data_IF_922759127104
#
_entry.id   IF_922759127104
#
_cell.length_a   1.000
_cell.length_b   1.000
_cell.length_c   1.000
_cell.angle_alpha   90.00
_cell.angle_beta   90.00
_cell.angle_gamma   90.00
#
_symmetry.space_group_name_H-M   'P 1'
#
loop_
_entity.id
_entity.type
_entity.pdbx_description
1 polymer ?
#
# COMPACT_ATOMS: atom_id res chain seq x y z
N UNK A 1 23.72 24.02 14.68
CA UNK A 1 23.61 23.74 13.61
C UNK A 1 21.90 22.96 13.60
N UNK A 2 21.44 23.65 13.77
CA UNK A 2 19.63 22.87 13.32
C UNK A 2 19.64 22.35 11.75
N UNK A 3 19.85 21.03 11.88
CA UNK A 3 19.39 20.20 10.37
C UNK A 3 18.31 20.54 9.60
N UNK A 4 18.29 21.90 9.07
CA UNK A 4 17.13 22.44 8.10
C UNK A 4 16.26 21.03 7.12
N UNK A 5 16.00 20.06 8.00
CA UNK A 5 15.10 19.15 7.94
C UNK A 5 13.49 20.14 7.38
N UNK A 6 13.57 20.55 6.10
CA UNK A 6 11.97 21.01 5.45
C UNK A 6 11.07 20.05 5.50
N UNK A 7 9.94 19.96 6.57
CA UNK A 7 8.41 18.96 6.63
C UNK A 7 8.26 18.90 5.12
N UNK A 8 8.25 17.68 4.82
CA UNK A 8 7.39 17.16 3.29
C UNK A 8 5.87 17.82 3.40
N UNK A 9 5.89 18.33 2.23
CA UNK A 9 4.44 19.32 2.64
C UNK A 9 3.36 17.97 2.30
N UNK A 10 2.20 18.34 2.78
CA UNK A 10 1.43 17.70 2.81
C UNK A 10 0.92 16.39 1.17
N UNK A 11 0.88 17.84 0.20
CA UNK A 11 0.95 17.45 -0.94
C UNK A 11 1.47 16.10 -1.34
N UNK A 12 2.72 16.64 -0.91
CA UNK A 12 4.06 15.46 -1.79
C UNK A 12 3.84 14.31 -1.49
N UNK A 13 3.28 14.46 -0.02
CA UNK A 13 2.79 12.53 0.67
C UNK A 13 1.66 12.19 -0.09
N UNK A 14 0.55 13.44 -0.05
CA UNK A 14 -0.39 12.18 -0.56
C UNK A 14 -0.17 11.39 -2.44
N UNK A 15 0.41 12.77 -2.90
CA UNK A 15 0.76 12.01 -4.35
C UNK A 15 1.92 10.85 -4.51
N UNK A 16 2.74 10.82 -3.74
CA UNK A 16 3.71 9.28 -3.54
C UNK A 16 2.68 8.15 -2.59
N UNK A 17 1.90 8.23 -1.85
CA UNK A 17 0.71 7.55 -1.40
C UNK A 17 -0.55 7.04 -2.07
N UNK A 18 -0.95 7.94 -3.36
CA UNK A 18 -1.75 7.48 -4.33
C UNK A 18 -1.34 6.74 -5.19
N UNK A 19 -0.10 7.25 -5.63
CA UNK A 19 0.99 6.58 -6.81
C UNK A 19 0.98 5.11 -6.10
N UNK A 20 1.64 4.76 -4.81
CA UNK A 20 2.01 3.08 -4.43
C UNK A 20 0.69 2.73 -4.39
N UNK A 21 -0.70 3.00 -3.95
CA UNK A 21 -2.07 2.99 -4.39
C UNK A 21 -2.14 2.12 -5.89
N UNK A 22 -2.20 3.10 -6.67
CA UNK A 22 -2.23 2.86 -8.29
C UNK A 22 -1.23 1.79 -8.73
N UNK A 23 -0.31 1.62 -8.47
CA UNK A 23 0.57 0.57 -8.59
C UNK A 23 0.09 -0.63 -7.51
N UNK A 24 -0.13 -0.72 -7.15
CA UNK A 24 -0.76 -1.77 -6.11
C UNK A 24 -1.63 -2.65 -6.76
N UNK A 25 -2.97 -1.52 -7.50
CA UNK A 25 -4.16 -2.26 -8.17
C UNK A 25 -3.44 -2.37 -9.42
N UNK A 26 -2.63 -2.37 -10.04
CA UNK A 26 -2.04 -2.22 -11.31
C UNK A 26 -1.19 -3.53 -11.54
N UNK A 27 -0.30 -3.58 -10.15
CA UNK A 27 0.03 -5.11 -9.41
C UNK A 27 -0.67 -6.31 -9.34
N UNK A 28 -1.71 -5.77 -8.92
CA UNK A 28 -2.81 -6.93 -8.78
C UNK A 28 -3.48 -7.30 -9.79
N UNK A 29 -3.87 -6.65 -11.00
CA UNK A 29 -3.88 -6.91 -12.34
C UNK A 29 -3.18 -7.78 -13.28
N UNK A 30 -1.99 -7.42 -12.79
CA UNK A 30 -0.63 -8.16 -13.11
C UNK A 30 -0.23 -9.87 -12.84
N UNK A 31 -0.51 -9.49 -11.64
CA UNK A 31 -0.66 -11.03 -10.95
C UNK A 31 -1.91 -12.00 -11.31
N UNK A 32 -3.09 -11.67 -11.62
CA UNK A 32 -4.44 -12.30 -12.12
C UNK A 32 -3.94 -12.57 -13.94
N UNK A 33 -3.18 -11.66 -14.81
CA UNK A 33 -3.12 -12.10 -15.84
C UNK A 33 -1.90 -13.27 -16.01
N UNK A 34 -0.54 -12.89 -15.50
CA UNK A 34 0.78 -13.10 -15.39
C UNK A 34 1.43 -14.50 -14.57
N UNK A 35 0.72 -15.01 -13.66
CA UNK A 35 0.94 -15.56 -12.64
C UNK A 35 0.27 -17.30 -12.81
N UNK A 36 1.68 -17.83 -13.36
CA UNK A 36 1.75 -19.76 -13.63
C UNK A 36 1.08 -20.57 -12.62
N UNK A 37 0.95 -19.93 -11.05
CA UNK A 37 0.35 -20.74 -10.20
C UNK A 37 -1.23 -20.64 -10.32
N UNK A 38 -1.56 -19.61 -11.21
CA UNK A 38 -3.12 -19.41 -11.04
C UNK A 38 -3.82 -20.72 -12.36
N UNK A 39 -2.75 -21.54 -12.60
CA UNK A 39 -3.67 -22.89 -13.23
C UNK A 39 -4.30 -23.61 -13.11
N UNK A 40 -5.64 -22.96 -12.90
CA UNK A 40 -7.07 -23.37 -12.12
C UNK A 40 -7.33 -21.81 -11.39
N UNK A 41 -8.86 -21.81 -12.27
CA UNK A 41 -9.60 -20.57 -11.33
C UNK A 41 -10.19 -20.99 -10.25
N UNK A 42 -9.95 -20.77 -9.24
CA UNK A 42 -10.14 -21.01 -8.45
C UNK A 42 -10.53 -19.33 -7.71
N UNK A 43 -11.58 -18.88 -7.74
CA UNK A 43 -12.48 -18.20 -7.77
C UNK A 43 -12.31 -17.60 -5.96
N UNK A 44 -12.11 -18.55 -4.99
CA UNK A 44 -11.45 -18.25 -3.64
C UNK A 44 -10.05 -17.45 -3.92
N UNK A 45 -9.22 -17.77 -4.51
CA UNK A 45 -8.15 -17.24 -4.93
C UNK A 45 -8.43 -15.81 -5.43
N UNK A 46 -9.28 -15.45 -6.33
CA UNK A 46 -9.02 -14.31 -6.73
C UNK A 46 -9.61 -13.08 -5.77
N UNK A 47 -10.83 -13.98 -4.79
CA UNK A 47 -11.27 -12.97 -3.78
C UNK A 47 -10.34 -12.39 -2.43
N UNK A 48 -9.19 -13.76 -2.00
CA UNK A 48 -8.43 -13.30 -1.31
C UNK A 48 -8.06 -12.35 -1.57
N UNK A 49 -6.91 -12.40 -2.72
CA UNK A 49 -6.15 -11.57 -3.43
C UNK A 49 -6.50 -10.26 -3.25
N UNK A 50 -8.08 -10.10 -3.90
CA UNK A 50 -8.40 -9.04 -3.77
C UNK A 50 -8.95 -8.10 -1.99
N UNK A 51 -9.17 -8.52 -0.96
CA UNK A 51 -9.50 -8.51 -0.24
C UNK A 51 -7.99 -7.80 0.94
N UNK A 52 -7.35 -9.08 0.28
CA UNK A 52 -5.44 -8.38 1.38
C UNK A 52 -4.84 -7.45 0.17
N UNK A 53 -5.06 -7.06 -0.75
CA UNK A 53 -3.88 -6.11 -1.83
C UNK A 53 -5.34 -5.02 -1.96
N UNK A 54 -6.37 -5.21 -2.75
CA UNK A 54 -6.81 -3.89 -3.23
C UNK A 54 -7.77 -3.41 -2.44
N UNK A 55 -8.48 -4.15 -1.33
CA UNK A 55 -9.16 -3.32 -0.32
C UNK A 55 -8.58 -2.39 0.67
N UNK A 56 -7.45 -3.21 0.82
CA UNK A 56 -6.47 -1.77 2.52
C UNK A 56 -5.73 -0.82 0.86
N UNK A 57 -5.63 -1.28 -0.05
CA UNK A 57 -4.90 0.07 -1.01
C UNK A 57 -6.30 1.26 -1.57
N UNK A 58 -7.78 0.66 -1.72
CA UNK A 58 -8.49 1.18 -1.73
C UNK A 58 -8.74 2.07 -0.32
N UNK A 59 -8.34 1.38 1.02
CA UNK A 59 -8.90 2.00 2.09
C UNK A 59 -7.54 3.18 2.77
N UNK A 60 -6.52 2.42 2.06
CA UNK A 60 -5.25 3.67 2.65
C UNK A 60 -5.40 5.03 1.58
N UNK A 61 -6.40 4.75 0.40
CA UNK A 61 -6.69 5.70 -0.38
C UNK A 61 -7.44 6.92 0.01
N UNK A 62 -8.62 6.27 0.45
CA UNK A 62 -9.62 6.94 1.44
C UNK A 62 -8.68 7.72 3.02
N UNK A 63 -8.01 6.64 3.47
CA UNK A 63 -7.64 7.44 4.37
C UNK A 63 -6.61 8.88 4.03
N UNK A 64 -5.92 8.59 3.14
CA UNK A 64 -5.47 10.37 2.15
C UNK A 64 -6.37 11.00 2.00
N UNK A 65 -7.42 10.98 1.84
CA UNK A 65 -8.54 12.27 1.49
C UNK A 65 -8.73 12.33 2.85
N UNK A 66 -9.61 11.98 4.13
CA UNK A 66 -9.87 11.71 5.13
C UNK A 66 -8.33 12.62 5.60
N UNK A 67 -7.42 12.45 5.44
CA UNK A 67 -6.23 12.85 6.25
C UNK A 67 -5.95 11.92 7.55
N UNK A 68 -6.94 10.57 7.54
CA UNK A 68 -6.74 9.95 8.89
C UNK A 68 -5.59 9.50 8.99
N UNK A 69 -4.83 9.71 10.00
CA UNK A 69 -3.53 8.61 10.04
C UNK A 69 -3.81 6.96 10.89
N UNK A 70 -5.08 6.85 11.39
CA UNK A 70 -5.51 5.57 11.95
C UNK A 70 -5.70 4.90 10.65
N UNK A 71 -6.74 5.27 9.49
CA UNK A 71 -7.00 4.65 8.33
C UNK A 71 -5.89 3.93 7.65
N UNK A 72 -4.43 4.87 7.10
CA UNK A 72 -3.61 4.52 6.30
C UNK A 72 -3.06 3.39 7.75
N UNK A 73 -2.59 3.33 8.83
CA UNK A 73 -1.83 2.35 9.85
C UNK A 73 -3.00 0.85 9.75
N UNK A 74 -3.94 1.01 9.82
CA UNK A 74 -5.08 -0.09 9.73
C UNK A 74 -5.04 -0.73 8.22
N UNK A 75 -4.71 -0.25 7.53
CA UNK A 75 -4.52 -0.35 5.81
C UNK A 75 -3.10 -1.20 5.04
N UNK A 76 -2.04 -0.68 5.97
CA UNK A 76 -1.07 -1.02 6.27
C UNK A 76 -1.20 -2.58 6.76
N UNK A 77 -1.72 -2.92 8.53
CA UNK A 77 -1.40 -3.55 9.06
C UNK A 77 -2.15 -4.60 8.35
N UNK A 78 -3.25 -4.44 7.79
CA UNK A 78 -3.95 -5.47 6.79
C UNK A 78 -3.41 -5.90 6.18
N UNK A 79 -2.61 -5.29 4.87
CA UNK A 79 -2.01 -5.44 3.76
C UNK A 79 -0.43 -6.04 4.11
N UNK A 80 -0.15 -6.09 5.21
CA UNK A 80 1.22 -6.62 5.85
C UNK A 80 1.34 -7.42 5.39
N UNK A 81 1.02 -8.99 6.14
CA UNK A 81 0.93 -10.28 5.67
C UNK A 81 1.13 -10.54 4.43
N UNK A 82 0.03 -10.87 3.25
CA UNK A 82 0.39 -10.90 2.12
C UNK A 82 1.17 -10.34 1.30
N UNK A 83 1.59 -8.73 1.25
CA UNK A 83 2.58 -7.60 1.04
C UNK A 83 4.05 -8.85 1.57
N UNK A 84 4.48 -9.07 2.92
CA UNK A 84 5.68 -9.21 3.07
C UNK A 84 5.80 -11.30 1.97
N UNK A 85 4.59 -12.03 2.60
CA UNK A 85 4.44 -13.09 1.52
C UNK A 85 4.86 -12.86 -0.04
N UNK A 86 4.62 -11.83 -0.55
CA UNK A 86 4.93 -11.44 -2.08
C UNK A 86 6.33 -10.80 -1.94
N UNK A 87 6.90 -10.26 -0.92
CA UNK A 87 7.94 -9.40 -1.27
C UNK A 87 9.37 -10.95 -1.36
N UNK A 88 8.96 -11.88 -0.36
CA UNK A 88 9.86 -13.30 -0.15
C UNK A 88 10.20 -13.76 -1.42
N UNK A 89 8.77 -13.83 -2.48
CA UNK A 89 9.08 -14.30 -3.56
C UNK A 89 9.55 -14.16 -4.93
N UNK A 90 10.33 -14.82 -5.59
CA UNK A 90 11.17 -14.21 -7.06
C UNK A 90 10.34 -13.39 -8.16
N UNK A 91 10.11 -12.25 -8.03
CA UNK A 91 9.15 -11.58 -9.35
C UNK A 91 8.38 -10.41 -8.85
N UNK A 92 8.22 -9.75 -10.01
CA UNK A 92 7.61 -8.52 -10.26
C UNK A 92 7.02 -8.18 -8.51
N UNK A 93 6.41 -9.10 -8.39
CA UNK A 93 5.50 -8.45 -7.13
C UNK A 93 5.97 -8.58 -5.68
N UNK A 94 7.23 -8.40 -5.96
CA UNK A 94 8.19 -7.99 -4.42
C UNK A 94 7.80 -6.39 -4.67
N UNK A 95 7.26 -5.73 -5.68
CA UNK A 95 7.09 -4.68 -5.42
C UNK A 95 5.76 -4.36 -4.77
N UNK A 96 4.81 -5.37 -4.11
CA UNK A 96 4.22 -5.32 -3.28
C UNK A 96 4.50 -4.98 -1.84
N UNK A 97 5.54 -5.71 -1.40
CA UNK A 97 6.06 -5.09 -0.16
C UNK A 97 6.76 -3.64 -0.32
N UNK A 98 7.31 -3.26 -1.53
CA UNK A 98 8.22 -1.84 -1.57
C UNK A 98 6.66 -1.10 -1.68
N UNK A 99 5.44 -1.23 -1.66
CA UNK A 99 3.92 -0.29 -1.77
C UNK A 99 3.49 -0.28 0.25
N UNK A 100 3.69 -1.11 0.25
CA UNK A 100 3.62 -1.51 1.77
C UNK A 100 4.22 -0.38 2.68
N UNK A 101 5.57 -0.99 2.38
CA UNK A 101 6.71 0.27 3.07
C UNK A 101 6.11 1.18 2.45
N UNK A 102 6.17 1.67 1.57
CA UNK A 102 5.27 3.61 1.31
C UNK A 102 4.02 3.74 2.45
N UNK A 103 3.52 2.92 2.60
CA UNK A 103 2.02 3.37 3.06
C UNK A 103 2.78 3.41 4.75
N UNK A 104 3.38 2.61 5.49
CA UNK A 104 4.40 2.76 6.49
C UNK A 104 5.14 4.49 6.39
N UNK A 105 5.78 4.43 5.31
CA UNK A 105 6.06 5.89 5.19
C UNK A 105 4.90 7.14 5.32
N UNK A 106 4.33 7.03 4.43
CA UNK A 106 3.19 8.01 4.79
C UNK A 106 2.30 8.15 5.96
N UNK A 107 2.12 7.13 6.09
CA UNK A 107 1.62 7.19 7.94
C UNK A 107 2.41 7.63 9.05
N UNK A 108 3.90 7.06 9.06
CA UNK A 108 5.13 8.14 9.51
C UNK A 108 4.81 9.79 9.61
N UNK A 109 5.08 10.13 7.98
CA UNK A 109 5.32 11.57 7.41
C UNK A 109 4.01 12.06 7.91
N UNK A 110 2.62 11.55 8.21
CA UNK A 110 1.32 12.20 8.64
C UNK A 110 1.33 12.08 10.29
N UNK A 111 1.90 11.97 11.27
CA UNK A 111 2.18 11.50 12.35
C UNK A 111 3.44 12.91 13.10
N UNK A 112 4.37 13.01 12.08
CA UNK A 112 5.23 14.09 11.83
C UNK A 112 4.95 15.19 12.09
N UNK A 113 3.54 14.98 10.90
CA UNK A 113 2.77 16.39 10.58
C UNK A 113 2.22 16.97 11.35
N UNK A 114 2.28 16.19 12.46
CA UNK A 114 0.92 16.48 13.78
C UNK A 114 -0.60 16.26 13.16
N UNK A 115 -0.95 15.98 11.71
CA UNK A 115 -2.38 15.67 10.98
C UNK A 115 -2.93 14.43 12.34
N UNK A 116 -3.72 15.16 13.49
CA UNK A 116 -4.63 14.06 13.98
C UNK A 116 -6.10 14.00 13.59
N UNK A 117 -5.93 12.56 13.77
CA UNK A 117 -7.63 12.15 13.91
C UNK A 117 -8.30 11.95 12.15
#
# INVERSE_FOLDING_TARGET
MSSGYTKPSLGLIKRIGYAASVVTVGLWAVLLWFNPYFNGLDRISFLITFIMLVLPAVLFSMGLVLSRSLILLISFIWSFPYSMYMLLTPSIFKLFGVTCFIYLLCFVLFRVNKIKY
#
